data_IF_304800967524
#
_entry.id   IF_304800967524
#
_cell.length_a   1.000
_cell.length_b   1.000
_cell.length_c   1.000
_cell.angle_alpha   90.00
_cell.angle_beta   90.00
_cell.angle_gamma   90.00
#
_symmetry.space_group_name_H-M   'P 1'
#
loop_
_entity.id
_entity.type
_entity.pdbx_description
1 polymer ?
#
# COMPACT_ATOMS: atom_id res chain seq x y z
N UNK A 1 23.94 -7.36 -8.68
CA UNK A 1 23.70 -6.17 -7.78
C UNK A 1 23.98 -5.14 -7.83
N UNK A 2 23.10 -3.95 -7.53
CA UNK A 2 23.50 -2.81 -8.04
C UNK A 2 24.16 -2.15 -6.10
N UNK A 3 25.36 -1.77 -5.93
CA UNK A 3 25.77 -0.63 -4.55
C UNK A 3 24.09 0.39 -4.31
N UNK A 4 24.64 -0.13 -2.93
CA UNK A 4 23.68 1.24 -2.22
C UNK A 4 23.72 2.60 -2.96
N UNK A 5 25.20 3.20 -3.47
CA UNK A 5 25.17 4.27 -4.16
C UNK A 5 24.77 3.99 -5.38
N UNK A 6 24.72 3.03 -5.94
CA UNK A 6 24.64 2.85 -7.32
C UNK A 6 22.97 3.05 -7.43
N UNK A 7 22.13 2.51 -6.53
CA UNK A 7 20.81 2.32 -6.14
C UNK A 7 20.25 3.82 -5.76
N UNK A 8 20.79 4.79 -5.16
CA UNK A 8 20.71 6.32 -4.93
C UNK A 8 20.64 6.85 -6.23
N UNK A 9 21.58 6.82 -6.90
CA UNK A 9 21.57 7.41 -8.66
C UNK A 9 20.22 7.23 -9.27
N UNK A 10 20.31 5.83 -9.76
CA UNK A 10 19.06 4.98 -10.39
C UNK A 10 18.46 5.89 -10.06
N UNK A 11 17.58 5.80 -8.34
CA UNK A 11 16.27 6.35 -8.18
C UNK A 11 16.29 7.87 -8.29
N UNK A 12 17.54 8.32 -8.21
CA UNK A 12 17.41 9.63 -8.60
C UNK A 12 17.05 10.30 -9.86
N UNK A 13 17.36 9.20 -10.75
CA UNK A 13 17.25 9.42 -12.20
C UNK A 13 15.67 9.08 -12.42
N UNK A 14 15.12 8.36 -11.84
CA UNK A 14 14.03 7.53 -11.96
C UNK A 14 13.04 8.93 -11.35
N UNK A 15 13.26 9.14 -10.13
CA UNK A 15 12.53 10.29 -9.67
C UNK A 15 12.09 11.73 -10.74
N UNK A 16 13.55 12.37 -11.01
CA UNK A 16 13.44 13.50 -12.05
C UNK A 16 12.01 13.09 -13.39
N UNK A 17 12.28 11.99 -13.35
CA UNK A 17 11.25 11.41 -14.85
C UNK A 17 10.30 11.56 -13.93
N UNK A 18 9.58 10.97 -12.70
CA UNK A 18 8.35 10.76 -11.77
C UNK A 18 7.71 12.40 -12.00
N UNK A 19 8.28 13.34 -11.40
CA UNK A 19 7.94 14.84 -10.78
C UNK A 19 7.70 15.30 -12.37
N UNK A 20 8.23 14.79 -13.92
CA UNK A 20 8.08 15.48 -14.82
C UNK A 20 7.10 14.95 -15.50
N UNK A 21 6.70 13.97 -15.12
CA UNK A 21 5.57 13.29 -15.91
C UNK A 21 4.21 14.02 -16.23
N UNK A 22 3.64 13.65 -17.16
CA UNK A 22 1.78 14.48 -17.70
C UNK A 22 1.20 14.22 -16.35
N UNK A 23 -0.32 14.81 -16.56
CA UNK A 23 -1.02 14.53 -15.42
C UNK A 23 -1.63 12.93 -15.56
N UNK A 24 -2.15 12.86 -16.99
CA UNK A 24 -3.17 11.98 -17.88
C UNK A 24 -2.06 10.52 -17.08
N UNK A 25 -0.66 10.24 -17.50
CA UNK A 25 0.03 9.40 -17.51
C UNK A 25 0.13 9.18 -16.06
N UNK A 26 0.41 10.03 -15.08
CA UNK A 26 0.54 9.90 -13.65
C UNK A 26 -0.67 9.22 -12.89
N UNK A 27 -1.53 9.84 -13.49
CA UNK A 27 -2.73 9.31 -12.68
C UNK A 27 -3.26 8.06 -13.04
N UNK A 28 -2.99 7.51 -14.73
CA UNK A 28 -3.19 6.33 -14.93
C UNK A 28 -2.72 5.49 -14.71
N UNK A 29 -1.49 5.41 -14.01
CA UNK A 29 -0.52 4.78 -13.51
C UNK A 29 -0.71 4.67 -11.83
N UNK A 30 -1.14 5.37 -11.32
CA UNK A 30 -0.95 5.09 -9.89
C UNK A 30 -2.89 4.94 -9.40
N UNK A 31 -4.18 5.07 -10.91
CA UNK A 31 -4.85 4.21 -10.40
C UNK A 31 -4.75 2.08 -10.85
N UNK A 32 -4.06 2.19 -11.68
CA UNK A 32 -3.43 0.56 -11.19
C UNK A 32 -2.69 0.23 -10.69
N UNK A 33 -1.89 1.09 -10.17
CA UNK A 33 -1.35 0.80 -9.08
C UNK A 33 -2.62 0.64 -7.33
N UNK A 34 -3.16 1.73 -7.68
CA UNK A 34 -4.17 1.40 -6.65
C UNK A 34 -5.46 -0.19 -6.63
N UNK A 35 -5.49 -0.36 -7.93
CA UNK A 35 -5.71 -1.66 -8.18
C UNK A 35 -5.30 -2.74 -7.89
N UNK A 36 -3.72 -2.79 -8.34
CA UNK A 36 -2.86 -4.22 -7.86
C UNK A 36 -2.84 -4.37 -6.81
N UNK A 37 -3.01 -3.12 -5.49
CA UNK A 37 -2.78 -3.24 -4.12
C UNK A 37 -4.32 -3.82 -3.63
N UNK A 38 -5.37 -3.57 -4.09
CA UNK A 38 -6.72 -3.94 -3.94
C UNK A 38 -6.69 -5.40 -4.21
N UNK A 39 -6.32 -5.40 -5.44
CA UNK A 39 -6.25 -7.17 -5.85
C UNK A 39 -5.26 -8.30 -5.23
N UNK A 40 -4.37 -7.59 -4.70
CA UNK A 40 -3.53 -8.09 -3.57
C UNK A 40 -4.89 -8.39 -2.20
N UNK A 41 -4.73 -7.10 -1.96
CA UNK A 41 -5.89 -7.24 -0.89
C UNK A 41 -7.35 -8.12 -0.95
N UNK A 42 -7.91 -8.41 -1.83
CA UNK A 42 -8.56 -9.60 -2.10
C UNK A 42 -8.30 -11.00 -1.61
N UNK A 43 -6.93 -11.36 -2.31
CA UNK A 43 -6.59 -12.63 -2.16
C UNK A 43 -5.93 -12.44 -0.15
N UNK A 44 -5.62 -11.73 -0.06
CA UNK A 44 -4.86 -11.45 1.24
C UNK A 44 -6.47 -11.57 2.75
N UNK A 45 -7.66 -11.25 2.09
CA UNK A 45 -8.57 -11.54 2.61
C UNK A 45 -9.25 -12.77 2.25
N UNK A 46 -9.86 -13.54 1.00
CA UNK A 46 -10.10 -14.66 0.69
C UNK A 46 -9.32 -15.94 1.35
N UNK A 47 -7.54 -16.29 1.59
CA UNK A 47 -7.11 -17.23 1.49
C UNK A 47 -7.09 -17.22 3.30
N UNK A 48 -7.35 -16.86 4.51
CA UNK A 48 -7.99 -16.78 6.02
C UNK A 48 -9.13 -17.29 5.69
N UNK A 49 -9.94 -16.93 4.71
CA UNK A 49 -11.13 -16.68 5.32
C UNK A 49 -11.85 -17.98 6.20
N UNK A 50 -11.39 -19.00 6.25
CA UNK A 50 -11.77 -20.49 6.43
C UNK A 50 -10.71 -20.98 7.60
N UNK A 51 -9.65 -20.96 7.51
CA UNK A 51 -8.71 -21.25 8.48
C UNK A 51 -9.25 -20.60 10.08
N UNK A 52 -9.03 -22.39 10.43
CA UNK A 52 -9.38 -22.21 12.12
C UNK A 52 -8.46 -21.32 12.66
N UNK A 53 -7.45 -21.68 12.31
CA UNK A 53 -5.90 -21.36 13.61
C UNK A 53 -5.90 -19.55 12.76
N UNK A 54 -5.88 -18.41 13.86
CA UNK A 54 -5.40 -16.98 13.68
C UNK A 54 -4.09 -16.53 13.26
N UNK A 55 -3.05 -17.56 13.27
CA UNK A 55 -1.86 -17.70 12.91
C UNK A 55 -1.61 -17.74 11.69
N UNK A 56 -2.11 -18.77 11.40
CA UNK A 56 -1.54 -20.01 9.82
C UNK A 56 -2.15 -18.47 8.73
N UNK A 57 -4.19 -18.64 9.15
CA UNK A 57 -4.36 -17.78 8.36
C UNK A 57 -3.83 -16.36 8.39
N UNK A 58 -3.44 -15.58 9.09
CA UNK A 58 -2.41 -14.36 8.92
C UNK A 58 -1.22 -14.78 8.28
N UNK A 59 -0.59 -15.65 8.80
CA UNK A 59 0.82 -15.79 7.67
C UNK A 59 0.18 -15.92 6.20
N UNK A 60 -0.94 -17.03 5.68
CA UNK A 60 -1.28 -17.28 4.74
C UNK A 60 -1.69 -15.93 3.56
N UNK A 61 -2.58 -15.20 4.35
CA UNK A 61 -2.65 -13.15 4.36
C UNK A 61 -1.44 -13.20 3.83
N UNK A 62 -0.73 -12.66 4.72
CA UNK A 62 0.91 -12.31 4.53
C UNK A 62 1.53 -12.73 3.34
N UNK A 63 1.34 -13.85 3.23
CA UNK A 63 2.31 -14.65 2.11
C UNK A 63 1.62 -14.23 0.56
N UNK A 64 0.52 -13.68 0.33
CA UNK A 64 0.00 -13.45 -0.76
C UNK A 64 -0.14 -11.73 -1.06
N UNK A 65 -0.21 -10.98 -0.18
CA UNK A 65 -0.28 -9.57 -0.26
C UNK A 65 0.98 -9.13 -0.73
N UNK A 66 2.29 -9.39 -0.97
CA UNK A 66 3.64 -9.21 -1.85
C UNK A 66 3.45 -8.82 -3.21
N UNK A 67 2.44 -9.77 -3.41
CA UNK A 67 1.90 -9.68 -5.25
C UNK A 67 1.56 -8.16 -5.60
N UNK A 68 0.88 -7.68 -4.06
CA UNK A 68 0.71 -6.09 -5.18
C UNK A 68 1.60 -5.41 -5.34
N UNK A 69 2.61 -5.76 -4.49
CA UNK A 69 3.73 -4.91 -4.87
C UNK A 69 4.40 -5.10 -5.76
N UNK A 70 4.87 -6.46 -6.16
CA UNK A 70 5.29 -6.95 -7.43
C UNK A 70 4.46 -6.57 -8.55
N UNK A 71 3.57 -6.77 -8.82
CA UNK A 71 3.04 -5.91 -9.91
C UNK A 71 3.16 -4.61 -10.32
N UNK A 72 2.86 -3.51 -9.03
CA UNK A 72 3.37 -2.45 -9.44
C UNK A 72 4.84 -2.32 -9.69
N UNK A 73 5.80 -2.82 -8.82
CA UNK A 73 7.14 -2.48 -9.48
C UNK A 73 6.94 -3.04 -11.15
N UNK A 74 7.08 -4.52 -11.25
CA UNK A 74 7.06 -5.10 -12.43
C UNK A 74 6.35 -4.12 -13.71
N UNK A 75 5.25 -3.76 -13.38
CA UNK A 75 4.52 -3.58 -14.21
C UNK A 75 4.72 -1.99 -14.51
N UNK A 76 5.66 -1.15 -13.30
CA UNK A 76 5.94 0.36 -13.30
C UNK A 76 4.65 1.42 -13.36
N UNK A 77 3.90 1.03 -12.57
CA UNK A 77 2.79 1.92 -11.62
C UNK A 77 3.38 3.03 -10.75
N UNK A 78 2.49 3.75 -10.63
CA UNK A 78 3.03 4.78 -9.68
C UNK A 78 2.03 4.51 -8.17
N UNK A 79 2.81 3.99 -6.85
CA UNK A 79 2.28 4.39 -5.55
C UNK A 79 2.91 5.08 -4.95
N UNK A 80 1.68 5.61 -3.77
CA UNK A 80 2.29 6.89 -3.15
C UNK A 80 3.13 6.30 -2.02
N UNK A 81 3.15 5.32 -1.54
CA UNK A 81 3.92 4.78 -0.39
C UNK A 81 5.16 4.84 -0.67
N UNK A 82 5.83 4.23 -2.07
CA UNK A 82 6.75 3.89 -2.80
C UNK A 82 7.14 5.57 -3.25
N UNK A 83 6.29 5.98 -3.77
CA UNK A 83 6.92 7.51 -3.98
C UNK A 83 7.27 8.58 -2.96
N UNK A 84 7.44 7.69 -1.92
CA UNK A 84 7.76 8.93 -0.30
C UNK A 84 9.13 8.71 -0.41
N UNK A 85 10.07 7.79 -1.21
CA UNK A 85 11.48 7.65 -1.43
C UNK A 85 11.90 9.01 -2.22
N UNK A 86 10.80 9.95 -2.86
CA UNK A 86 11.26 10.97 -3.51
C UNK A 86 11.40 11.82 -2.43
N UNK A 87 11.90 11.82 -1.40
CA UNK A 87 12.02 13.32 -0.80
C UNK A 87 13.85 12.44 -0.52
N UNK A 88 14.41 11.74 -0.90
CA UNK A 88 15.55 11.52 -1.15
C UNK A 88 16.83 12.59 -2.52
N UNK A 89 15.95 12.45 -3.95
CA UNK A 89 16.39 13.67 -4.24
C UNK A 89 15.92 14.60 -4.38
N UNK A 90 14.89 15.07 -3.28
CA UNK A 90 14.59 16.28 -3.18
C UNK A 90 15.80 17.13 -2.09
N UNK A 91 16.24 16.11 -0.61
CA UNK A 91 17.52 16.75 0.04
C UNK A 91 18.30 16.93 -0.74
N UNK A 92 18.69 16.49 -2.30
CA UNK A 92 19.88 16.26 -2.84
C UNK A 92 19.64 17.57 -4.21
N UNK A 93 18.43 18.10 -3.45
CA UNK A 93 18.49 19.57 -4.89
C UNK A 93 17.93 19.25 -6.19
N UNK A 94 18.03 17.68 -6.39
CA UNK A 94 17.84 16.97 -7.63
C UNK A 94 16.23 17.23 -8.28
N UNK A 95 15.41 17.40 -7.15
CA UNK A 95 14.09 17.86 -7.49
C UNK A 95 13.60 18.82 -7.01
N UNK A 96 12.51 19.71 -7.14
CA UNK A 96 11.43 20.52 -6.51
C UNK A 96 10.86 19.93 -6.03
N UNK A 97 10.26 20.90 -4.72
CA UNK A 97 9.21 20.28 -3.38
C UNK A 97 7.99 20.79 -4.43
N UNK A 98 7.72 21.68 -4.88
CA UNK A 98 6.67 21.30 -6.05
C UNK A 98 6.46 19.99 -6.91
N UNK A 99 7.16 20.05 -7.59
CA UNK A 99 7.42 18.92 -8.29
C UNK A 99 6.76 17.46 -7.60
N UNK A 100 7.30 17.32 -6.00
CA UNK A 100 7.21 15.70 -5.24
C UNK A 100 6.03 16.27 -4.80
N UNK A 101 5.39 17.07 -4.16
CA UNK A 101 3.90 17.55 -3.85
C UNK A 101 2.54 16.97 -4.81
N UNK A 102 3.17 17.41 -6.57
CA UNK A 102 2.23 17.50 -7.28
C UNK A 102 2.12 15.99 -7.71
N UNK A 103 3.34 15.18 -7.62
CA UNK A 103 3.54 13.88 -7.63
C UNK A 103 2.38 12.94 -6.85
N UNK A 104 2.98 13.54 -5.29
CA UNK A 104 1.86 12.78 -4.63
C UNK A 104 0.56 13.28 -4.47
N UNK A 105 0.28 14.44 -4.70
CA UNK A 105 -1.52 14.37 -4.93
C UNK A 105 -2.23 13.37 -5.73
N UNK A 106 -1.69 13.73 -6.74
CA UNK A 106 -2.00 12.64 -8.44
C UNK A 106 -2.09 11.40 -7.93
N UNK A 107 -1.21 10.77 -7.59
CA UNK A 107 -0.72 9.67 -7.17
C UNK A 107 -1.50 9.14 -6.08
N UNK A 108 -1.89 9.82 -5.20
CA UNK A 108 -2.53 9.58 -4.10
C UNK A 108 -4.12 9.39 -4.57
N UNK A 109 -4.58 10.26 -5.24
CA UNK A 109 -6.17 10.48 -5.59
C UNK A 109 -6.27 9.20 -6.51
N UNK A 110 -5.17 8.94 -7.27
CA UNK A 110 -5.21 7.73 -8.67
C UNK A 110 -5.06 6.28 -7.62
N UNK A 111 -4.33 6.20 -6.92
CA UNK A 111 -4.41 5.13 -5.82
C UNK A 111 -5.61 4.96 -5.32
N UNK A 112 -6.26 6.07 -4.75
CA UNK A 112 -7.77 5.67 -3.75
C UNK A 112 -8.68 5.66 -5.19
N UNK A 113 -8.73 5.96 -6.58
CA UNK A 113 -9.65 5.92 -7.27
C UNK A 113 -9.71 4.08 -7.74
N UNK A 114 -8.63 3.26 -7.89
CA UNK A 114 -8.03 2.38 -8.42
C UNK A 114 -8.36 1.46 -7.20
N UNK A 115 -8.33 2.10 -6.34
CA UNK A 115 -8.25 0.75 -4.61
C UNK A 115 -9.81 0.84 -4.59
N UNK A 116 -10.53 1.75 -4.58
CA UNK A 116 -12.16 2.03 -3.99
C UNK A 116 -12.79 1.48 -5.38
N UNK A 117 -12.29 1.43 -7.05
CA UNK A 117 -13.26 0.62 -7.99
C UNK A 117 -13.00 -0.50 -7.74
N UNK A 118 -12.03 -1.35 -7.32
CA UNK A 118 -11.36 -2.72 -7.55
C UNK A 118 -12.52 -2.86 -5.98
N UNK A 119 -12.57 -2.89 -5.38
CA UNK A 119 -13.39 -3.11 -3.53
C UNK A 119 -14.47 -3.31 -4.30
N UNK A 120 -15.64 -1.84 -4.93
CA UNK A 120 -16.70 -2.00 -5.60
C UNK A 120 -17.16 -3.48 -6.84
N UNK A 121 -15.79 -3.56 -7.42
CA UNK A 121 -16.44 -4.40 -8.43
C UNK A 121 -15.93 -5.81 -7.40
N UNK A 122 -15.23 -6.40 -6.13
CA UNK A 122 -15.22 -6.97 -5.65
C UNK A 122 -16.21 -8.14 -5.08
N UNK A 123 -17.06 -6.93 -4.73
CA UNK A 123 -18.09 -6.64 -3.61
C UNK A 123 -19.15 -7.02 -4.33
N UNK A 124 -19.60 -6.13 -5.37
CA UNK A 124 -20.43 -6.42 -5.99
C UNK A 124 -20.89 -7.44 -6.77
N UNK A 125 -19.47 -7.72 -7.60
CA UNK A 125 -19.56 -9.13 -8.68
C UNK A 125 -19.10 -10.40 -7.46
N UNK A 126 -20.03 -10.57 -6.27
CA UNK A 126 -19.93 -11.47 -5.47
C UNK A 126 -18.67 -12.37 -4.79
N UNK A 127 -17.71 -11.67 -4.69
CA UNK A 127 -16.59 -12.26 -4.83
C UNK A 127 -16.18 -12.63 -2.83
N UNK A 128 -17.12 -11.95 -2.18
CA UNK A 128 -17.34 -12.01 -0.78
C UNK A 128 -17.95 -12.81 -0.22
N UNK A 129 -19.37 -13.61 -1.42
CA UNK A 129 -20.26 -15.00 -1.31
C UNK A 129 -19.00 -16.26 -0.60
N UNK A 130 -18.14 -16.32 -1.40
CA UNK A 130 -17.22 -17.04 -1.19
C UNK A 130 -17.31 -17.53 0.41
N UNK A 131 -17.42 -19.51 0.57
CA UNK A 131 -17.47 -19.93 1.76
C UNK A 131 -18.85 -19.50 2.50
N UNK A 132 -19.85 -19.62 1.86
CA UNK A 132 -20.80 -19.34 2.73
C UNK A 132 -21.10 -17.80 3.10
N UNK A 133 -20.09 -17.05 2.86
CA UNK A 133 -19.69 -15.73 3.59
C UNK A 133 -19.29 -15.53 4.49
N UNK A 134 -18.25 -16.98 4.60
CA UNK A 134 -17.28 -16.19 5.34
C UNK A 134 -15.92 -15.12 5.13
N UNK A 135 -16.20 -14.98 3.40
CA UNK A 135 -15.11 -14.11 3.01
C UNK A 135 -15.28 -12.17 3.38
N UNK A 136 -17.24 -12.51 3.45
CA UNK A 136 -17.72 -11.29 3.85
C UNK A 136 -17.51 -10.81 5.06
N UNK A 137 -17.82 -11.71 6.31
CA UNK A 137 -17.12 -11.95 7.87
C UNK A 137 -15.45 -11.34 7.85
N UNK A 138 -15.29 -12.22 6.93
CA UNK A 138 -13.05 -11.35 7.28
C UNK A 138 -13.45 -10.22 6.91
N UNK A 139 -13.69 -9.42 5.65
CA UNK A 139 -13.52 -8.46 5.14
C UNK A 139 -14.31 -7.38 5.82
N UNK A 140 -15.57 -7.38 6.54
CA UNK A 140 -15.88 -6.62 7.69
C UNK A 140 -15.24 -6.40 8.90
N UNK A 141 -14.73 -7.79 9.57
CA UNK A 141 -14.15 -7.91 10.44
C UNK A 141 -12.76 -6.55 10.25
N UNK A 142 -11.95 -7.04 9.46
CA UNK A 142 -10.63 -6.24 9.24
C UNK A 142 -10.93 -4.85 8.90
N UNK A 143 -12.17 -4.41 8.25
CA UNK A 143 -12.52 -3.26 8.53
C UNK A 143 -12.75 -2.37 10.16
N UNK A 144 -13.56 -2.99 10.38
CA UNK A 144 -13.70 -2.55 11.60
C UNK A 144 -12.96 -2.71 12.80
N UNK A 145 -11.70 -3.48 12.52
CA UNK A 145 -10.10 -3.10 13.35
C UNK A 145 -10.06 -2.35 13.37
N UNK A 146 -9.55 -2.04 11.47
CA UNK A 146 -8.89 -0.86 11.31
C UNK A 146 -9.55 0.77 11.89
N UNK A 147 -10.74 0.44 11.67
CA UNK A 147 -11.10 1.63 11.86
C UNK A 147 -11.53 2.22 13.70
N UNK A 148 -11.00 1.12 14.54
CA UNK A 148 -11.33 1.03 15.94
C UNK A 148 -9.62 1.54 16.63
N UNK A 149 -8.49 1.36 15.78
CA UNK A 149 -7.31 1.99 16.37
C UNK A 149 -7.25 3.18 16.66
N UNK A 150 -6.50 3.71 17.68
CA UNK A 150 -6.17 4.90 18.36
C UNK A 150 -5.43 5.55 16.77
N UNK A 151 -5.65 7.29 16.64
CA UNK A 151 -4.60 7.73 16.21
C UNK A 151 -2.85 7.56 16.31
N UNK A 152 -2.60 7.50 17.55
CA UNK A 152 -1.44 6.68 18.15
C UNK A 152 -1.09 5.57 16.96
N UNK A 153 -1.92 4.55 17.44
CA UNK A 153 -1.91 3.30 17.03
C UNK A 153 -1.78 3.12 15.35
N UNK A 154 -2.64 3.89 14.64
CA UNK A 154 -2.94 4.23 13.67
C UNK A 154 -1.40 4.69 13.09
N UNK A 155 -0.95 5.63 13.37
CA UNK A 155 0.06 5.95 12.96
C UNK A 155 1.70 5.86 13.25
N UNK A 156 2.35 4.95 14.02
CA UNK A 156 3.02 4.05 14.54
C UNK A 156 3.43 3.16 13.93
N UNK A 157 2.26 2.29 13.20
CA UNK A 157 1.92 1.14 12.59
C UNK A 157 1.51 1.87 10.99
N UNK A 158 1.20 2.50 10.88
CA UNK A 158 1.37 3.26 9.58
C UNK A 158 3.17 3.59 9.35
N UNK A 159 4.03 4.32 10.38
CA UNK A 159 5.64 4.75 10.15
C UNK A 159 5.95 3.27 9.90
N UNK A 160 6.06 2.59 10.91
CA UNK A 160 6.92 0.88 10.43
C UNK A 160 6.36 0.27 9.21
N UNK A 161 4.90 0.15 9.04
CA UNK A 161 4.45 -0.55 7.54
C UNK A 161 5.33 0.41 6.25
N UNK A 162 5.09 1.61 6.21
CA UNK A 162 6.22 2.28 4.92
C UNK A 162 7.67 2.59 5.21
N UNK A 163 8.12 2.37 6.29
CA UNK A 163 9.59 1.78 7.05
C UNK A 163 9.72 0.58 5.86
N UNK A 164 9.29 -0.58 5.98
CA UNK A 164 9.39 -1.86 5.41
C UNK A 164 8.79 -1.37 3.44
N UNK A 165 7.91 -1.10 3.15
CA UNK A 165 7.82 -0.57 1.91
C UNK A 165 8.54 -0.07 0.91
N UNK A 166 9.07 0.75 1.86
CA UNK A 166 10.25 1.96 1.12
C UNK A 166 11.65 0.85 1.19
N UNK A 167 11.59 0.45 1.91
CA UNK A 167 12.63 -1.17 1.83
C UNK A 167 12.90 -1.87 1.00
N UNK A 168 11.75 -2.24 0.91
CA UNK A 168 11.41 -3.21 -0.29
C UNK A 168 11.36 -2.69 -1.54
N UNK A 169 11.34 -1.33 -2.23
CA UNK A 169 11.27 -0.70 -3.33
C UNK A 169 12.79 -0.16 -3.19
N UNK A 170 13.30 -0.01 -1.87
CA UNK A 170 15.03 -0.11 -2.25
C UNK A 170 15.58 -1.17 -3.06
N UNK A 171 15.68 -2.37 -1.96
CA UNK A 171 15.71 -3.42 -2.55
C UNK A 171 15.75 -4.22 -3.95
N UNK A 172 14.39 -3.90 -3.88
CA UNK A 172 13.82 -4.32 -5.96
C UNK A 172 14.72 -3.23 -6.66
N UNK A 173 15.75 -2.05 -6.60
CA UNK A 173 16.36 -1.40 -7.51
C UNK A 173 17.87 -2.00 -7.32
N UNK A 174 18.10 -2.91 -6.34
CA UNK A 174 19.15 -3.30 -6.07
C UNK A 174 19.27 -5.04 -7.12
N UNK A 175 18.12 -4.96 -7.38
CA UNK A 175 17.83 -6.36 -8.35
C UNK A 175 18.01 -5.81 -9.78
N UNK A 176 18.32 -6.75 -10.60
CA UNK A 176 19.06 -6.63 -12.26
C UNK A 176 18.12 -7.22 -12.69
N UNK A 177 17.29 -8.36 -12.48
CA UNK A 177 16.34 -9.27 -12.99
C UNK A 177 14.93 -9.49 -12.51
N UNK A 178 13.79 -9.76 -13.11
CA UNK A 178 12.42 -9.70 -12.69
C UNK A 178 12.55 -10.64 -11.51
N UNK A 179 12.77 -11.77 -11.43
CA UNK A 179 12.73 -12.62 -10.66
C UNK A 179 13.18 -12.36 -8.93
N UNK A 180 14.23 -11.22 -8.94
CA UNK A 180 15.03 -10.75 -8.38
C UNK A 180 14.33 -9.56 -7.49
N UNK A 181 13.60 -8.92 -8.01
CA UNK A 181 12.60 -7.81 -8.04
C UNK A 181 11.67 -8.39 -6.92
N UNK A 182 11.30 -9.47 -7.67
CA UNK A 182 9.85 -10.31 -6.71
C UNK A 182 10.24 -10.61 -5.77
N UNK A 183 11.26 -11.24 -5.38
CA UNK A 183 11.77 -12.19 -4.00
C UNK A 183 12.32 -10.50 -3.53
N UNK A 184 12.46 -9.47 -3.54
CA UNK A 184 13.23 -8.40 -3.05
C UNK A 184 11.93 -7.46 -2.06
N UNK A 185 11.11 -7.67 -2.59
CA UNK A 185 9.73 -7.05 -2.24
C UNK A 185 8.87 -8.33 -1.50
N UNK A 186 9.16 -9.67 -1.68
CA UNK A 186 8.40 -10.51 -0.96
C UNK A 186 8.88 -10.08 0.67
N UNK A 187 9.80 -10.26 1.34
CA UNK A 187 9.70 -10.62 3.02
C UNK A 187 9.47 -9.11 3.34
N UNK A 188 9.90 -8.11 2.88
CA UNK A 188 9.06 -6.98 4.06
C UNK A 188 7.72 -6.57 4.01
N UNK A 189 7.37 -6.91 2.24
CA UNK A 189 5.76 -7.12 2.23
C UNK A 189 5.50 -7.72 3.50
N UNK A 190 5.26 -8.74 3.17
CA UNK A 190 4.77 -10.18 3.96
C UNK A 190 5.08 -9.75 5.49
N UNK A 191 6.16 -9.33 5.89
CA UNK A 191 6.55 -9.04 7.15
C UNK A 191 5.59 -7.33 7.75
N UNK A 192 5.34 -6.68 7.08
CA UNK A 192 4.03 -5.69 7.49
C UNK A 192 2.76 -6.06 7.51
N UNK A 193 2.78 -7.19 6.53
CA UNK A 193 1.22 -7.68 6.63
C UNK A 193 1.23 -8.78 7.83
N UNK A 194 2.07 -9.26 8.50
CA UNK A 194 2.47 -10.45 9.31
C UNK A 194 1.85 -10.12 10.34
N UNK A 195 2.52 -8.52 10.73
CA UNK A 195 2.97 -7.81 12.06
C UNK A 195 1.40 -6.92 12.32
N UNK A 196 0.64 -6.77 11.22
CA UNK A 196 -0.45 -6.10 11.52
C UNK A 196 -0.36 -4.34 11.16
N UNK A 197 1.00 -4.30 10.53
CA UNK A 197 0.36 -2.97 9.62
C UNK A 197 -0.08 -2.11 9.23
N UNK A 198 -0.26 -1.04 9.69
CA UNK A 198 -0.84 0.12 8.06
C UNK A 198 -0.12 0.47 7.38
N UNK A 199 -0.90 0.17 6.13
CA UNK A 199 -0.59 0.31 4.58
C UNK A 199 -1.66 1.61 4.32
N UNK A 200 -1.84 2.73 3.60
CA UNK A 200 -2.53 3.75 3.59
C UNK A 200 -3.26 3.74 2.21
N UNK A 201 -2.53 2.77 0.99
CA UNK A 201 -3.29 2.47 -0.18
C UNK A 201 -3.90 0.97 -0.13
N UNK A 202 -3.10 0.31 0.96
CA UNK A 202 -4.14 -1.06 1.24
C UNK A 202 -5.96 -0.64 1.45
N UNK A 203 -5.74 0.34 2.82
CA UNK A 203 -6.77 0.61 3.44
C UNK A 203 -8.06 1.38 2.62
N UNK A 204 -7.43 1.98 1.67
CA UNK A 204 -8.17 2.77 0.44
C UNK A 204 -9.18 1.23 -0.09
N UNK A 205 -8.63 0.04 -0.19
CA UNK A 205 -9.36 -0.98 -0.54
C UNK A 205 -10.55 -1.64 0.67
N UNK A 206 -9.30 -1.89 1.89
CA UNK A 206 -10.00 -2.86 3.05
C UNK A 206 -11.25 -2.07 3.42
N UNK A 207 -11.21 -1.01 3.54
CA UNK A 207 -12.38 -0.02 4.41
C UNK A 207 -13.31 0.10 3.40
N UNK A 208 -13.37 0.65 2.35
CA UNK A 208 -14.60 0.64 1.29
C UNK A 208 -14.93 -0.95 1.23
N UNK A 209 -14.12 -1.83 0.77
CA UNK A 209 -15.03 -3.36 0.64
C UNK A 209 -15.30 -3.66 1.78
N UNK A 210 -14.94 -3.24 3.16
CA UNK A 210 -15.58 -3.82 4.46
C UNK A 210 -17.30 -2.60 4.45
N UNK A 211 -17.27 -1.70 4.19
CA UNK A 211 -18.51 -0.97 3.90
C UNK A 211 -19.70 -1.46 3.01
N UNK A 212 -18.98 -1.29 1.99
CA UNK A 212 -20.04 -2.08 0.71
C UNK A 212 -20.25 -3.50 1.17
N UNK A 213 -19.63 -4.32 1.56
CA UNK A 213 -19.67 -5.66 2.12
C UNK A 213 -20.84 -5.69 3.00
N UNK A 214 -20.83 -4.44 4.03
CA UNK A 214 -21.62 -4.31 5.33
C UNK A 214 -23.23 -4.47 4.63
N UNK A 215 -23.19 -3.20 4.05
CA UNK A 215 -23.96 -2.84 3.75
C UNK A 215 -25.22 -3.78 2.28
N UNK A 216 -24.26 -4.63 1.23
CA UNK A 216 -24.60 -5.53 0.69
C UNK A 216 -25.23 -6.85 1.35
N UNK A 217 -24.91 -7.06 2.08
CA UNK A 217 -25.25 -8.57 2.44
C UNK A 217 -25.80 -8.35 4.43
N UNK A 218 -26.19 -6.63 4.55
CA UNK A 218 -27.07 -6.50 6.03
C UNK A 218 -25.94 -6.94 7.76
N UNK A 219 -24.77 -6.79 7.22
CA UNK A 219 -24.04 -7.12 8.43
C UNK A 219 -23.79 -6.43 9.05
N UNK A 220 -23.60 -6.13 10.45
CA UNK A 220 -23.67 -5.01 11.30
C UNK A 220 -22.23 -4.32 11.06
N UNK A 221 -22.46 -3.00 10.89
CA UNK A 221 -21.37 -2.62 9.95
C UNK A 221 -20.53 -1.65 11.41
N UNK A 222 -21.07 -1.98 12.49
CA UNK A 222 -20.33 -0.93 13.66
C UNK A 222 -19.84 0.78 13.47
N UNK A 223 -18.51 0.69 13.78
CA UNK A 223 -18.18 2.13 13.60
C UNK A 223 -17.40 2.23 11.65
N UNK A 224 -17.67 1.14 11.16
CA UNK A 224 -17.70 1.44 9.75
C UNK A 224 -18.34 2.57 8.89
N UNK A 225 -17.61 3.32 8.53
CA UNK A 225 -18.39 4.68 7.79
C UNK A 225 -17.22 5.54 6.95
N UNK A 226 -17.59 5.89 5.63
CA UNK A 226 -16.71 7.03 5.03
C UNK A 226 -15.73 8.04 5.88
N UNK A 227 -16.56 8.24 7.04
CA UNK A 227 -16.21 9.23 8.17
C UNK A 227 -15.12 8.95 8.78
N UNK A 228 -15.11 8.15 9.08
CA UNK A 228 -14.42 7.20 10.10
C UNK A 228 -13.07 6.42 9.06
N UNK A 229 -13.36 6.19 7.79
CA UNK A 229 -12.21 5.57 6.98
C UNK A 229 -11.25 7.09 6.85
N UNK A 230 -11.82 8.21 6.39
CA UNK A 230 -10.67 9.53 5.98
C UNK A 230 -10.46 9.60 7.19
N UNK A 231 -10.77 10.06 8.56
CA UNK A 231 -10.28 10.68 10.06
C UNK A 231 -9.77 9.73 10.71
N UNK A 232 -10.51 8.58 11.00
CA UNK A 232 -9.77 7.80 11.82
C UNK A 232 -8.38 6.88 11.50
N UNK A 233 -9.18 6.26 10.37
CA UNK A 233 -7.80 5.26 9.71
C UNK A 233 -6.68 5.54 8.42
N UNK A 234 -6.92 6.76 7.31
CA UNK A 234 -6.60 6.85 6.54
C UNK A 234 -5.79 8.10 6.14
N UNK A 235 -6.31 9.60 7.49
CA UNK A 235 -5.06 10.34 7.62
C UNK A 235 -4.23 10.25 8.84
N UNK A 236 -3.84 9.45 10.35
CA UNK A 236 -3.29 9.10 10.84
C UNK A 236 -2.13 8.07 10.44
N UNK A 237 -2.60 7.54 9.61
CA UNK A 237 -2.02 6.05 8.29
C UNK A 237 -0.77 6.91 7.41
N UNK A 238 -1.76 7.76 6.87
CA UNK A 238 -1.00 8.16 5.67
C UNK A 238 0.08 9.08 6.40
N UNK A 239 -0.05 9.72 7.53
CA UNK A 239 1.47 10.29 8.49
C UNK A 239 2.28 10.25 8.62
N UNK A 240 1.60 8.63 9.14
CA UNK A 240 2.76 7.51 9.61
C UNK A 240 3.69 7.19 8.53
N UNK A 241 2.99 6.38 7.16
CA UNK A 241 3.42 6.83 6.39
C UNK A 241 4.24 7.04 5.68
N UNK A 242 3.93 8.82 5.25
CA UNK A 242 5.30 9.71 5.02
C UNK A 242 6.34 9.54 5.95
N UNK A 243 5.99 9.89 7.33
CA UNK A 243 7.29 9.70 7.84
C UNK A 243 8.34 8.40 8.09
N UNK A 244 7.59 7.41 7.80
CA UNK A 244 8.11 6.13 8.07
C UNK A 244 9.02 5.80 6.60
N UNK A 245 8.47 6.53 5.45
CA UNK A 245 9.34 5.94 3.79
C UNK A 245 9.95 7.45 3.26
N UNK A 246 9.46 8.34 4.31
CA UNK A 246 9.81 9.87 3.70
C UNK A 246 11.18 10.24 4.45
N UNK A 247 10.96 10.19 5.75
CA UNK A 247 12.08 10.60 6.65
C UNK A 247 13.03 9.28 7.02
N UNK A 248 12.55 8.05 7.70
CA UNK A 248 13.76 7.26 8.00
C UNK A 248 14.36 6.53 6.57
N UNK A 249 13.26 5.98 5.56
CA UNK A 249 14.25 5.34 4.78
C UNK A 249 15.15 5.95 3.53
N UNK A 250 14.56 7.39 3.78
CA UNK A 250 15.37 8.37 2.70
C UNK A 250 16.42 9.11 3.55
N UNK A 251 16.70 8.82 4.59
CA UNK A 251 18.19 8.78 4.99
C UNK A 251 18.95 7.35 4.95
N UNK A 252 18.41 6.35 4.42
CA UNK A 252 19.05 5.67 4.62
C UNK A 252 20.29 5.93 3.11
N UNK A 253 19.06 6.12 1.96
CA UNK A 253 19.89 6.75 0.56
C UNK A 253 20.89 7.81 0.84
N UNK A 254 20.59 8.84 1.68
CA UNK A 254 21.53 9.64 1.58
C UNK A 254 22.60 9.41 3.01
N UNK A 255 22.53 8.32 3.56
CA UNK A 255 24.23 8.00 4.10
C UNK A 255 24.91 7.74 3.19
N UNK A 256 24.86 7.13 1.92
CA UNK A 256 25.61 6.23 0.74
C UNK A 256 25.66 7.47 -0.60
N UNK A 257 25.41 8.60 -0.05
CA UNK A 257 25.76 9.49 -1.18
C UNK A 257 26.73 10.76 -0.52
#
# INVERSE_FOLDING_TARGET
MNTPAQIAEKYAGIAEKKVSMSFAKTLVLAVLAGAFIALAGIGCTIAPATVANPSVGKFLGACIFPAGLAMVVVAGSELFTGNNLLVLPLLEGRVRLGGVLRNWGIVYLGNLIGAVAVAAMATYGGTFALFDKAAAASIVSIGQAKVGLTFLQAFLKGLLCNFLVCIAVWMAFAAENVSGKIMAVFFPIMMFVLCGYEHSIANMYFIPAAIFTADLYGMEAGALSWGSFFMKNLLPVTLGNLVGGGVCVAEIGRAHV
#
